data_IF_713624464384
#
_entry.id   IF_713624464384
#
_cell.length_a   1.000
_cell.length_b   1.000
_cell.length_c   1.000
_cell.angle_alpha   90.00
_cell.angle_beta   90.00
_cell.angle_gamma   90.00
#
_symmetry.space_group_name_H-M   'P 1'
#
loop_
_entity.id
_entity.type
_entity.pdbx_description
1 polymer ?
#
# COMPACT_ATOMS: atom_id res chain seq x y z
N UNK A 1 -5.99 -9.13 20.82
CA UNK A 1 -6.07 -7.82 21.44
C UNK A 1 -5.54 -7.09 20.59
N UNK A 2 -6.09 -5.85 20.02
CA UNK A 2 -5.89 -4.91 18.94
C UNK A 2 -5.68 -3.66 19.54
N UNK A 3 -5.03 -3.55 20.92
CA UNK A 3 -5.05 -2.66 21.84
C UNK A 3 -5.69 -1.52 21.30
N UNK A 4 -6.64 -1.18 20.70
CA UNK A 4 -7.55 0.11 20.49
C UNK A 4 -6.73 0.06 18.90
N UNK A 5 -6.06 -0.44 18.78
CA UNK A 5 -6.03 -0.15 16.91
C UNK A 5 -7.01 -0.65 16.19
N UNK A 6 -7.70 -0.06 14.85
CA UNK A 6 -8.55 -0.07 14.07
C UNK A 6 -8.20 -1.07 13.23
N UNK A 7 -9.14 -2.26 12.96
CA UNK A 7 -8.58 -3.57 12.03
C UNK A 7 -8.57 -2.98 10.97
N UNK A 8 -7.37 -2.98 9.96
CA UNK A 8 -7.05 -2.75 8.71
C UNK A 8 -6.62 -4.29 8.24
N UNK A 9 -6.24 -4.26 6.95
CA UNK A 9 -6.25 -5.27 6.06
C UNK A 9 -5.11 -6.09 6.72
N UNK A 10 -4.08 -5.17 7.15
CA UNK A 10 -1.94 -5.75 7.11
C UNK A 10 -2.49 -6.52 8.76
N UNK A 11 -2.93 -5.66 9.98
CA UNK A 11 -3.52 -6.48 11.20
C UNK A 11 -4.15 -7.78 10.87
N UNK A 12 -5.24 -7.46 10.19
CA UNK A 12 -5.99 -8.63 9.42
C UNK A 12 -5.34 -10.01 9.37
N UNK A 13 -3.76 -9.24 8.30
CA UNK A 13 -3.15 -10.72 7.85
C UNK A 13 -2.32 -11.01 8.73
N UNK A 14 -1.66 -10.25 9.99
CA UNK A 14 -1.09 -10.72 10.58
C UNK A 14 -1.51 -11.51 11.96
N UNK A 15 -3.09 -11.40 12.45
CA UNK A 15 -3.57 -12.51 12.93
C UNK A 15 -4.32 -13.47 12.10
N UNK A 16 -4.32 -13.53 10.93
CA UNK A 16 -4.52 -14.89 10.15
C UNK A 16 -3.31 -15.57 10.00
N UNK A 17 -2.03 -14.92 10.25
CA UNK A 17 -0.27 -15.68 10.63
C UNK A 17 -0.60 -16.32 11.47
N UNK A 18 -1.40 -16.10 12.75
CA UNK A 18 -1.27 -17.09 13.68
C UNK A 18 -1.91 -18.51 13.64
N UNK A 19 -2.99 -18.58 12.51
CA UNK A 19 -3.53 -19.53 12.85
C UNK A 19 -3.18 -20.54 11.47
N UNK A 20 -1.77 -20.17 11.05
CA UNK A 20 -0.98 -20.72 10.02
C UNK A 20 -1.37 -20.28 8.64
N UNK A 21 -1.82 -19.49 8.50
CA UNK A 21 -2.68 -18.72 7.11
C UNK A 21 -1.83 -17.70 6.20
N UNK A 22 -1.05 -18.21 5.31
CA UNK A 22 -0.12 -16.88 4.89
C UNK A 22 -1.54 -16.28 3.52
N UNK A 23 -1.37 -15.24 3.82
CA UNK A 23 -2.10 -14.49 2.32
C UNK A 23 -1.26 -14.08 1.34
N UNK A 24 -1.98 -13.44 0.00
CA UNK A 24 -1.03 -13.42 -0.87
C UNK A 24 -0.74 -11.75 -0.29
N UNK A 25 -1.57 -10.91 0.06
CA UNK A 25 -1.08 -9.13 -0.15
C UNK A 25 -2.41 -8.80 0.58
N UNK A 26 -2.40 -7.95 1.65
CA UNK A 26 -3.39 -6.97 2.44
C UNK A 26 -2.96 -5.49 2.23
N UNK A 27 -4.07 -5.20 2.11
CA UNK A 27 -4.44 -3.69 1.48
C UNK A 27 -4.90 -2.77 3.14
N UNK A 28 -5.25 -1.40 2.97
CA UNK A 28 -6.07 -1.00 4.18
C UNK A 28 -7.79 -1.78 4.59
N UNK A 29 -8.18 -2.04 3.56
CA UNK A 29 -9.62 -2.52 3.81
C UNK A 29 -10.00 -4.09 3.22
N UNK A 30 -8.79 -4.58 3.08
CA UNK A 30 -8.93 -6.30 2.97
C UNK A 30 -7.71 -6.97 2.93
N UNK A 31 -7.96 -8.69 2.55
CA UNK A 31 -6.70 -9.48 2.36
C UNK A 31 -7.11 -9.86 1.36
N UNK A 32 -6.15 -10.82 0.59
CA UNK A 32 -6.53 -11.47 -0.53
C UNK A 32 -5.60 -12.76 0.02
N UNK A 33 -6.52 -13.62 -0.25
CA UNK A 33 -5.92 -15.34 -0.43
C UNK A 33 -5.83 -15.93 -1.69
N UNK A 34 -4.65 -16.37 -2.40
CA UNK A 34 -4.68 -17.16 -3.37
C UNK A 34 -5.13 -18.78 -3.14
N UNK A 35 -5.56 -19.51 -3.94
CA UNK A 35 -6.00 -20.61 -3.39
C UNK A 35 -5.77 -21.31 -5.01
N UNK A 36 -4.87 -22.70 -4.61
CA UNK A 36 -4.71 -23.68 -6.13
C UNK A 36 -4.64 -24.86 -5.77
N UNK A 37 -4.46 -25.82 -6.74
CA UNK A 37 -4.33 -27.22 -6.48
C UNK A 37 -4.27 -27.87 -5.38
N UNK A 38 -2.81 -27.17 -5.08
CA UNK A 38 -2.41 -28.20 -3.84
C UNK A 38 -3.01 -27.86 -2.26
N UNK A 39 -4.43 -27.00 -2.45
CA UNK A 39 -4.77 -26.57 -1.28
C UNK A 39 -5.75 -27.94 -0.46
N UNK A 40 -5.80 -27.99 0.42
CA UNK A 40 -7.09 -28.73 1.09
C UNK A 40 -8.33 -28.46 1.98
N UNK A 41 -9.20 -29.54 1.78
CA UNK A 41 -10.21 -28.97 2.63
C UNK A 41 -10.09 -28.85 3.98
N UNK A 42 -9.18 -29.30 4.39
CA UNK A 42 -8.55 -28.74 5.70
C UNK A 42 -8.40 -27.11 5.98
N UNK A 43 -6.99 -27.09 4.87
CA UNK A 43 -6.78 -25.35 5.10
C UNK A 43 -7.99 -24.42 4.97
N UNK A 44 -8.70 -24.74 4.43
CA UNK A 44 -9.99 -24.19 3.87
C UNK A 44 -10.95 -23.90 4.74
N UNK A 45 -11.32 -25.26 6.05
CA UNK A 45 -11.95 -25.06 6.94
C UNK A 45 -11.20 -24.42 8.50
N UNK A 46 -9.43 -24.51 7.85
CA UNK A 46 -8.97 -23.99 9.18
C UNK A 46 -8.87 -22.20 8.96
N UNK A 47 -9.33 -21.84 7.42
CA UNK A 47 -9.46 -19.84 7.25
C UNK A 47 -10.81 -19.72 7.49
N UNK A 48 -11.94 -20.48 7.56
CA UNK A 48 -13.23 -20.34 7.80
C UNK A 48 -13.33 -20.07 9.55
N UNK A 49 -12.84 -21.14 9.79
CA UNK A 49 -12.64 -20.83 11.61
C UNK A 49 -11.54 -19.96 12.20
N UNK A 50 -10.51 -19.63 11.35
CA UNK A 50 -9.54 -18.36 11.71
C UNK A 50 -10.70 -17.14 11.73
N UNK A 51 -11.25 -16.73 10.47
CA UNK A 51 -12.27 -15.79 10.71
C UNK A 51 -13.16 -15.80 10.91
N UNK A 52 -13.95 -16.29 11.94
CA UNK A 52 -15.20 -16.68 12.60
C UNK A 52 -14.64 -16.79 13.60
N UNK A 53 -13.03 -16.90 14.38
CA UNK A 53 -12.87 -16.62 15.35
C UNK A 53 -12.71 -14.81 15.80
N UNK A 54 -11.92 -14.46 14.78
CA UNK A 54 -11.18 -12.91 14.43
C UNK A 54 -12.42 -12.28 15.29
N UNK A 55 -13.43 -12.82 13.82
CA UNK A 55 -14.95 -11.83 14.21
C UNK A 55 -15.40 -11.55 15.16
N UNK A 56 -15.53 -13.03 15.87
CA UNK A 56 -16.07 -13.39 17.39
C UNK A 56 -15.38 -12.70 18.08
N UNK A 57 -13.88 -12.64 18.21
CA UNK A 57 -13.31 -11.40 19.39
C UNK A 57 -13.41 -9.69 19.41
N UNK A 58 -13.57 -9.69 18.35
CA UNK A 58 -13.55 -7.45 17.56
C UNK A 58 -14.95 -7.84 18.01
N UNK A 59 -15.90 -8.57 17.85
CA UNK A 59 -17.44 -7.99 18.10
C UNK A 59 -17.76 -8.29 20.08
N UNK A 60 -17.06 -8.94 21.07
CA UNK A 60 -16.75 -8.69 22.32
C UNK A 60 -15.75 -7.81 22.65
N UNK A 61 -15.24 -7.46 21.79
CA UNK A 61 -14.04 -6.10 22.51
C UNK A 61 -15.10 -4.51 22.52
N UNK A 62 -15.80 -4.63 20.76
CA UNK A 62 -16.55 -3.53 21.04
C UNK A 62 -17.69 -3.51 21.76
N UNK A 63 -18.52 -4.78 22.60
CA UNK A 63 -19.65 -4.22 23.50
C UNK A 63 -18.86 -4.21 24.84
N UNK A 64 -17.55 -4.19 24.97
CA UNK A 64 -16.73 -3.60 26.06
C UNK A 64 -16.41 -2.76 26.24
N UNK A 65 -16.29 -1.27 25.01
CA UNK A 65 -15.59 -0.06 24.84
C UNK A 65 -17.14 1.00 24.83
N UNK A 66 -16.30 1.99 25.81
CA UNK A 66 -17.16 2.90 25.47
C UNK A 66 -17.71 3.42 24.17
N UNK A 67 -18.48 3.89 23.59
CA UNK A 67 -18.27 4.95 22.20
C UNK A 67 -17.38 5.84 21.76
N UNK A 68 -16.34 5.83 21.64
CA UNK A 68 -15.46 7.00 20.51
C UNK A 68 -15.77 6.21 19.58
N UNK A 69 -16.61 7.38 18.37
CA UNK A 69 -16.54 7.45 17.08
C UNK A 69 -15.54 7.05 16.37
N UNK A 70 -14.92 5.53 16.19
CA UNK A 70 -14.12 4.54 15.43
C UNK A 70 -14.41 4.68 13.83
N UNK A 71 -14.82 6.07 13.20
CA UNK A 71 -14.66 6.28 12.03
C UNK A 71 -13.25 5.91 11.37
N UNK A 72 -13.65 4.49 11.10
CA UNK A 72 -12.77 4.16 9.90
C UNK A 72 -12.23 5.22 8.68
N UNK A 73 -11.14 5.69 8.58
CA UNK A 73 -10.44 6.17 7.90
C UNK A 73 -10.47 5.62 6.76
N UNK A 74 -11.45 5.30 6.04
CA UNK A 74 -11.84 4.94 4.46
C UNK A 74 -10.32 5.01 4.04
N UNK A 75 -9.33 4.61 4.02
CA UNK A 75 -7.85 4.57 2.97
C UNK A 75 -8.65 4.35 1.59
N UNK A 76 -8.86 5.55 0.67
CA UNK A 76 -9.47 5.63 -0.54
C UNK A 76 -8.12 5.49 -1.11
N UNK A 77 -7.84 4.23 -1.46
CA UNK A 77 -6.92 3.64 -3.28
C UNK A 77 -7.25 4.45 -4.04
N UNK A 78 -8.10 5.66 -4.02
CA UNK A 78 -8.12 6.56 -5.05
C UNK A 78 -6.94 6.43 -5.93
N UNK A 79 -6.67 5.92 -7.30
CA UNK A 79 -6.02 6.34 -8.46
C UNK A 79 -5.79 8.05 -8.68
N UNK A 80 -4.71 9.20 -8.46
CA UNK A 80 -4.32 10.05 -8.80
C UNK A 80 -3.69 9.85 -9.61
N UNK A 81 -4.63 10.58 -10.93
CA UNK A 81 -4.50 10.58 -12.62
C UNK A 81 -2.91 11.33 -12.22
N UNK A 82 -1.89 10.63 -12.99
CA UNK A 82 -0.92 11.97 -13.39
C UNK A 82 -1.00 12.39 -14.43
N UNK A 83 -0.26 13.81 -14.72
CA UNK A 83 -0.19 14.00 -16.25
C UNK A 83 1.20 13.23 -16.63
N UNK A 84 0.46 12.59 -18.00
CA UNK A 84 2.09 12.23 -18.62
C UNK A 84 2.55 12.68 -19.75
N UNK A 85 3.49 13.29 -19.70
CA UNK A 85 4.26 14.45 -20.18
C UNK A 85 5.14 14.11 -21.34
N UNK A 86 6.35 12.86 -21.08
CA UNK A 86 6.62 12.16 -21.83
C UNK A 86 5.90 10.37 -22.24
N UNK A 87 6.39 9.70 -22.99
CA UNK A 87 6.03 8.68 -22.66
C UNK A 87 7.58 7.84 -22.17
N UNK A 88 7.32 6.50 -21.51
CA UNK A 88 8.41 6.11 -20.46
C UNK A 88 9.81 5.89 -21.51
N UNK A 89 9.18 5.95 -22.30
CA UNK A 89 10.34 5.26 -23.33
C UNK A 89 11.32 6.40 -23.85
N UNK A 90 10.73 7.62 -23.74
CA UNK A 90 11.53 8.95 -23.84
C UNK A 90 12.37 9.27 -22.54
N UNK A 91 11.06 9.55 -21.38
CA UNK A 91 11.41 9.22 -19.98
C UNK A 91 12.92 8.15 -19.69
N UNK A 92 12.91 7.33 -20.14
CA UNK A 92 13.99 6.12 -19.96
C UNK A 92 15.51 6.31 -20.49
N UNK A 93 15.48 7.46 -21.32
CA UNK A 93 16.70 8.20 -22.24
C UNK A 93 16.95 9.39 -21.61
N UNK A 94 16.64 10.13 -20.84
CA UNK A 94 16.99 11.43 -20.16
C UNK A 94 17.51 11.39 -19.06
N UNK A 95 18.74 12.68 -18.68
CA UNK A 95 19.28 12.50 -17.55
C UNK A 95 19.27 13.09 -16.83
N UNK A 96 19.42 12.56 -15.64
CA UNK A 96 18.76 12.77 -14.19
C UNK A 96 19.15 13.01 -12.93
N UNK A 97 18.30 13.67 -12.03
CA UNK A 97 19.15 13.95 -10.87
C UNK A 97 17.84 13.15 -9.66
N UNK A 98 18.53 12.99 -8.59
CA UNK A 98 17.98 12.35 -7.69
C UNK A 98 17.93 13.90 -6.79
N UNK A 99 16.55 13.83 -6.29
CA UNK A 99 15.78 14.76 -5.43
C UNK A 99 15.24 14.17 -4.51
N UNK A 100 15.22 14.99 -3.09
CA UNK A 100 13.85 13.93 -2.09
C UNK A 100 12.32 13.94 -2.19
N UNK A 101 11.58 13.87 -1.90
CA UNK A 101 10.09 13.42 -1.60
C UNK A 101 9.36 14.87 -1.98
N UNK A 102 9.93 15.67 -1.07
CA UNK A 102 9.68 17.41 -1.07
C UNK A 102 10.04 17.99 -2.04
N UNK A 103 11.20 17.85 -3.05
CA UNK A 103 11.51 18.46 -3.94
C UNK A 103 11.24 18.22 -5.54
N UNK A 104 10.16 17.29 -5.35
CA UNK A 104 10.04 16.39 -6.07
C UNK A 104 8.66 16.78 -7.53
N UNK A 105 7.68 17.32 -6.53
CA UNK A 105 7.26 18.48 -6.86
C UNK A 105 6.84 19.11 -8.28
N UNK A 106 6.33 18.70 -9.27
CA UNK A 106 6.11 19.96 -10.71
C UNK A 106 7.48 18.95 -11.40
N UNK A 107 8.18 18.45 -10.95
CA UNK A 107 9.30 17.44 -11.76
C UNK A 107 8.68 16.50 -12.70
N UNK A 108 9.42 15.63 -13.70
CA UNK A 108 9.29 14.29 -14.05
C UNK A 108 9.73 13.90 -13.41
N UNK A 109 9.13 12.23 -13.06
CA UNK A 109 9.87 10.96 -12.54
C UNK A 109 10.14 10.69 -13.89
N UNK A 110 11.71 9.92 -13.57
CA UNK A 110 12.26 9.17 -14.64
C UNK A 110 12.50 7.25 -14.08
N UNK A 111 11.55 7.04 -13.03
CA UNK A 111 11.61 5.78 -12.40
C UNK A 111 10.21 5.26 -12.03
N UNK A 112 10.27 4.16 -11.97
CA UNK A 112 8.26 3.70 -11.33
C UNK A 112 8.52 3.79 -10.04
N UNK A 113 7.78 3.85 -9.52
CA UNK A 113 7.23 4.23 -7.61
C UNK A 113 6.10 3.21 -8.20
N UNK A 114 6.38 2.31 -7.19
CA UNK A 114 4.76 1.28 -6.76
C UNK A 114 4.87 0.75 -5.02
N UNK A 115 3.39 0.85 -4.99
CA UNK A 115 3.03 0.48 -3.52
C UNK A 115 3.20 -1.48 -3.27
N UNK A 116 4.24 -1.73 -2.99
CA UNK A 116 4.14 -3.80 -2.59
C UNK A 116 4.07 -4.07 -1.23
N UNK A 117 3.49 -5.29 -1.35
CA UNK A 117 2.75 -5.76 -2.35
C UNK A 117 1.37 -4.72 -2.57
N UNK A 118 0.82 -5.01 -3.86
CA UNK A 118 0.84 -6.09 -4.96
C UNK A 118 2.02 -5.99 -6.51
N UNK A 119 2.13 -4.48 -6.06
CA UNK A 119 3.26 -3.55 -6.94
C UNK A 119 2.15 -3.10 -8.27
N UNK A 120 1.29 -1.84 -7.18
CA UNK A 120 0.66 -1.27 -8.00
C UNK A 120 1.28 0.07 -8.53
N UNK A 121 1.76 0.55 -9.32
CA UNK A 121 2.17 1.80 -9.76
C UNK A 121 1.67 3.01 -8.84
N UNK A 122 2.30 4.01 -8.67
CA UNK A 122 1.58 5.02 -7.88
C UNK A 122 2.35 5.93 -9.15
N UNK A 123 3.48 6.38 -9.71
CA UNK A 123 4.03 7.34 -10.78
C UNK A 123 4.61 6.14 -12.12
N UNK A 124 4.50 6.52 -12.70
CA UNK A 124 5.80 5.84 -13.82
C UNK A 124 6.39 6.76 -14.52
N UNK A 125 7.31 6.53 -15.49
CA UNK A 125 8.52 7.20 -15.86
C UNK A 125 7.37 8.14 -17.10
N UNK A 126 8.14 9.69 -17.04
CA UNK A 126 7.46 10.23 -18.08
C UNK A 126 6.04 11.06 -17.57
N UNK A 127 5.57 11.15 -16.37
CA UNK A 127 4.80 11.45 -15.72
C UNK A 127 5.13 12.66 -14.63
N UNK A 128 4.15 13.91 -14.64
CA UNK A 128 4.67 14.85 -13.65
C UNK A 128 4.13 14.50 -12.13
N UNK A 129 4.72 14.86 -11.39
CA UNK A 129 4.88 14.29 -9.79
C UNK A 129 4.10 15.24 -9.01
N UNK A 130 3.03 15.14 -8.14
CA UNK A 130 2.22 16.36 -7.63
C UNK A 130 2.68 16.15 -6.36
N UNK A 131 2.14 17.16 -5.64
CA UNK A 131 2.00 17.50 -3.94
C UNK A 131 1.53 16.20 -3.17
N UNK A 132 0.39 15.98 -4.15
CA UNK A 132 -0.84 15.12 -3.67
C UNK A 132 0.06 13.54 -3.79
N UNK A 133 0.67 13.32 -5.00
CA UNK A 133 1.01 11.58 -5.04
C UNK A 133 1.95 11.39 -3.79
N UNK A 134 3.04 12.56 -3.39
CA UNK A 134 4.13 12.60 -3.01
C UNK A 134 3.70 12.61 -0.69
N UNK A 135 2.66 13.18 -0.61
CA UNK A 135 1.66 13.54 0.08
C UNK A 135 1.17 11.72 0.60
N UNK A 136 0.57 11.04 -0.39
CA UNK A 136 0.63 9.71 -0.43
C UNK A 136 1.05 8.65 -0.39
N UNK A 137 2.56 9.02 -0.42
CA UNK A 137 3.45 8.00 -0.50
C UNK A 137 4.05 8.46 0.74
N UNK A 138 4.27 9.54 1.31
CA UNK A 138 4.80 9.74 2.79
C UNK A 138 3.75 9.02 3.70
N UNK A 139 2.76 8.90 3.35
CA UNK A 139 1.26 8.68 4.53
C UNK A 139 1.47 6.89 4.16
N UNK A 140 1.33 6.22 3.13
CA UNK A 140 1.95 4.97 2.88
C UNK A 140 3.19 4.52 3.80
N UNK A 141 4.39 5.41 3.95
CA UNK A 141 5.03 5.10 4.34
C UNK A 141 5.06 4.28 6.20
N UNK A 142 4.41 6.21 6.40
CA UNK A 142 4.00 5.91 7.79
C UNK A 142 3.36 5.09 8.15
N UNK A 143 2.25 4.21 7.39
CA UNK A 143 1.30 2.94 7.00
C UNK A 143 2.08 1.88 7.91
N UNK A 144 3.43 1.82 7.05
CA UNK A 144 3.79 0.70 7.06
C UNK A 144 4.29 -0.09 5.93
N UNK A 145 3.69 0.65 4.87
CA UNK A 145 3.42 0.01 3.39
C UNK A 145 5.01 0.18 2.96
N UNK A 146 5.45 -0.45 1.84
CA UNK A 146 6.69 -0.57 1.43
C UNK A 146 6.60 0.30 -0.08
N UNK A 147 7.52 1.22 -0.19
CA UNK A 147 7.42 2.02 -1.44
C UNK A 147 8.55 1.80 -1.95
N UNK A 148 8.37 0.73 -3.28
CA UNK A 148 9.72 0.06 -4.25
C UNK A 148 9.63 1.40 -5.53
N UNK A 149 11.26 0.46 -6.34
CA UNK A 149 11.21 0.81 -7.66
C UNK A 149 11.92 2.02 -7.44
N UNK A 150 12.29 2.82 -6.36
CA UNK A 150 13.23 3.99 -5.86
C UNK A 150 15.07 3.69 -6.08
N UNK A 151 15.37 4.46 -6.94
CA UNK A 151 16.91 4.49 -7.21
C UNK A 151 17.49 4.89 -5.63
N UNK A 152 17.07 5.67 -4.60
CA UNK A 152 17.75 6.02 -3.41
C UNK A 152 15.88 6.17 -2.26
N UNK A 153 16.29 5.78 -1.65
CA UNK A 153 15.50 5.64 -0.59
C UNK A 153 15.26 7.10 -0.17
N UNK A 154 14.37 7.52 -0.03
CA UNK A 154 13.45 8.67 0.37
C UNK A 154 13.85 9.75 -0.70
N UNK A 155 14.44 9.17 -1.30
CA UNK A 155 14.68 10.23 -3.04
C UNK A 155 13.44 9.69 -4.22
N UNK A 156 13.50 10.23 -5.48
CA UNK A 156 12.97 10.41 -7.19
C UNK A 156 13.94 10.87 -7.96
N UNK A 157 14.04 9.67 -8.68
CA UNK A 157 15.13 10.30 -9.73
C UNK A 157 14.17 10.75 -10.55
N UNK A 158 14.24 12.44 -11.33
CA UNK A 158 13.20 13.02 -11.80
C UNK A 158 14.12 13.81 -12.82
N UNK A 159 13.84 14.00 -13.84
CA UNK A 159 14.16 14.52 -15.35
C UNK A 159 15.20 15.97 -14.92
N UNK A 160 16.45 16.01 -15.31
CA UNK A 160 16.76 17.29 -15.16
C UNK A 160 16.24 18.60 -15.62
N UNK A 161 16.47 19.67 -15.28
CA UNK A 161 15.81 20.94 -15.44
C UNK A 161 16.42 21.63 -16.60
N UNK A 162 15.24 21.28 -17.80
CA UNK A 162 15.84 21.97 -18.78
C UNK A 162 16.95 23.43 -19.12
N UNK A 163 18.40 23.20 -19.33
CA UNK A 163 18.60 24.81 -19.25
C UNK A 163 17.94 26.02 -20.42
#
# INVERSE_FOLDING_TARGET
NTNGEVLNGKLFQEMLRSYHLEMEMASGSYVIAMTGPGDTQEGMDRLVQAVMEIDKNILCEELSGNDEDHTIKNISYEMIPLEQVYSSFEAGRMEGESVKWNEASGRISLEYVYLYPPGIPMIVPGERITSTIVQKMVKYKEMGFSIEGLSQENCLLVAGNPE
#
